data_IF_753254624443
#
_entry.id   IF_753254624443
#
_cell.length_a   1.000
_cell.length_b   1.000
_cell.length_c   1.000
_cell.angle_alpha   90.00
_cell.angle_beta   90.00
_cell.angle_gamma   90.00
#
_symmetry.space_group_name_H-M   'P 1'
#
loop_
_entity.id
_entity.type
_entity.pdbx_description
1 polymer ?
#
# COMPACT_ATOMS: atom_id res chain seq x y z
N UNK A 1 21.05 6.04 6.26
CA UNK A 1 20.91 4.78 5.84
C UNK A 1 19.38 4.77 6.09
N UNK A 2 18.82 4.52 4.53
CA UNK A 2 17.44 5.10 4.38
C UNK A 2 16.80 3.64 4.27
N UNK A 3 16.41 3.02 4.86
CA UNK A 3 15.33 2.02 5.05
C UNK A 3 14.04 2.03 4.53
N UNK A 4 14.46 1.30 3.10
CA UNK A 4 13.35 1.42 2.27
C UNK A 4 12.14 0.52 2.05
N UNK A 5 10.77 0.80 2.67
CA UNK A 5 10.05 -0.01 2.30
C UNK A 5 9.55 0.03 1.17
N UNK A 6 9.57 -1.35 0.45
CA UNK A 6 9.15 -1.54 -0.81
C UNK A 6 7.06 -1.97 -0.43
N UNK A 7 6.02 -1.71 -1.10
CA UNK A 7 4.70 -2.18 -1.42
C UNK A 7 4.80 -3.16 -1.91
N UNK A 8 4.20 -4.42 -1.58
CA UNK A 8 4.02 -5.60 -2.79
C UNK A 8 2.32 -5.61 -2.70
N UNK A 9 1.93 -5.23 -3.80
CA UNK A 9 0.55 -5.26 -4.33
C UNK A 9 -0.12 -6.92 -5.03
N UNK A 10 -0.75 -7.32 -4.18
CA UNK A 10 -1.72 -8.52 -4.99
C UNK A 10 -3.02 -7.66 -5.72
N UNK A 11 -2.58 -7.45 -7.05
CA UNK A 11 -4.56 -7.13 -7.55
C UNK A 11 -5.35 -8.10 -7.82
N UNK A 12 -4.86 -9.30 -8.14
CA UNK A 12 -6.06 -10.09 -8.13
C UNK A 12 -6.60 -10.77 -6.41
N UNK A 13 -6.11 -10.42 -5.60
CA UNK A 13 -6.55 -10.51 -4.33
C UNK A 13 -7.17 -8.92 -3.79
N UNK A 14 -6.86 -8.16 -4.23
CA UNK A 14 -7.39 -6.70 -4.04
C UNK A 14 -8.97 -6.69 -4.57
N UNK A 15 -10.21 -6.41 -3.88
CA UNK A 15 -11.40 -5.79 -4.04
C UNK A 15 -11.69 -4.62 -4.43
N UNK A 16 -10.87 -3.90 -3.99
CA UNK A 16 -10.86 -2.53 -4.10
C UNK A 16 -11.55 -1.89 -2.90
N UNK A 17 -11.62 -2.29 -1.56
CA UNK A 17 -12.09 -2.03 -0.70
C UNK A 17 -11.61 -0.29 -0.24
N UNK A 18 -10.32 0.01 -1.02
CA UNK A 18 -10.07 1.66 -0.20
C UNK A 18 -9.50 2.21 1.21
N UNK A 19 -9.40 0.60 1.51
CA UNK A 19 -9.20 1.38 3.17
C UNK A 19 -8.14 1.70 3.11
N UNK A 20 -6.32 1.09 2.34
CA UNK A 20 -5.44 1.41 2.60
C UNK A 20 -5.08 2.85 1.91
N UNK A 21 -6.10 3.29 0.68
CA UNK A 21 -6.10 4.74 0.62
C UNK A 21 -6.65 5.44 1.34
N UNK A 22 -7.57 5.49 1.93
CA UNK A 22 -8.14 5.80 3.30
C UNK A 22 -6.72 6.34 4.27
N UNK A 23 -6.26 5.69 4.42
CA UNK A 23 -5.19 4.99 5.56
C UNK A 23 -3.57 6.07 5.15
N UNK A 24 -3.30 5.96 3.79
CA UNK A 24 -2.15 6.18 3.32
C UNK A 24 -2.42 6.75 1.70
N UNK A 25 -3.34 7.64 1.55
CA UNK A 25 -3.29 8.40 -0.12
C UNK A 25 -2.40 8.65 -0.68
N UNK A 26 -1.46 8.99 0.26
CA UNK A 26 -0.20 9.47 -0.39
C UNK A 26 0.97 8.35 -1.05
N UNK A 27 0.81 7.24 -0.58
CA UNK A 27 1.24 5.88 -1.37
C UNK A 27 0.25 4.98 -2.14
N UNK A 28 -1.16 4.66 -1.45
CA UNK A 28 -1.81 3.86 -1.87
C UNK A 28 -2.80 4.43 -2.57
N UNK A 29 -2.94 4.47 -3.97
CA UNK A 29 -4.20 4.96 -4.65
C UNK A 29 -4.81 3.98 -5.63
N UNK A 30 -5.98 4.09 -6.10
CA UNK A 30 -7.10 3.45 -6.62
C UNK A 30 -7.47 3.78 -7.98
N UNK A 31 -7.36 2.89 -8.65
CA UNK A 31 -7.27 3.01 -10.13
C UNK A 31 -9.05 3.10 -10.56
N UNK A 32 -9.11 3.22 -11.66
CA UNK A 32 -10.34 3.29 -12.14
C UNK A 32 -11.29 1.98 -12.27
N UNK A 33 -10.41 0.95 -11.63
CA UNK A 33 -11.00 -0.60 -11.81
C UNK A 33 -11.05 -0.75 -9.91
N UNK A 34 -11.43 -0.08 -9.70
CA UNK A 34 -11.04 0.04 -7.95
C UNK A 34 -10.15 -0.89 -7.38
N UNK A 35 -9.16 -1.36 -8.27
CA UNK A 35 -7.93 -1.73 -7.68
C UNK A 35 -7.02 -0.98 -7.30
N UNK A 36 -6.66 -0.85 -5.83
CA UNK A 36 -4.98 -0.61 -6.19
C UNK A 36 -3.83 -0.46 -6.23
N UNK A 37 -3.44 0.55 -6.47
CA UNK A 37 -1.89 0.54 -7.46
C UNK A 37 -1.28 1.71 -6.62
N UNK A 38 0.21 1.65 -6.37
CA UNK A 38 1.50 2.62 -6.13
C UNK A 38 2.18 3.02 -6.84
N UNK A 39 2.15 4.42 -7.09
CA UNK A 39 3.44 5.22 -8.17
C UNK A 39 4.68 4.86 -7.95
N UNK A 40 5.00 4.61 -6.66
CA UNK A 40 5.66 4.05 -6.30
C UNK A 40 6.04 3.32 -5.64
N UNK A 41 6.86 1.68 -5.93
CA UNK A 41 6.65 0.57 -5.11
C UNK A 41 7.66 1.02 -3.56
N UNK A 42 8.34 2.12 -4.08
CA UNK A 42 9.25 2.57 -2.40
C UNK A 42 8.32 3.57 -1.90
N UNK A 43 8.22 3.45 -0.45
CA UNK A 43 7.73 4.36 0.30
C UNK A 43 8.35 5.40 0.62
N UNK A 44 8.14 6.49 0.78
CA UNK A 44 9.22 7.74 1.00
C UNK A 44 9.29 7.69 2.96
N UNK A 45 9.95 8.27 3.31
CA UNK A 45 10.40 8.23 4.42
C UNK A 45 9.77 8.95 5.60
N UNK A 46 9.05 8.68 6.16
CA UNK A 46 8.35 8.72 7.10
C UNK A 46 6.69 8.87 6.57
N UNK A 47 6.78 8.15 5.61
CA UNK A 47 5.12 7.36 5.27
C UNK A 47 5.21 5.84 5.76
N UNK A 48 5.88 5.30 6.08
CA UNK A 48 6.74 3.93 6.17
C UNK A 48 5.48 3.30 7.00
N UNK A 49 4.97 4.04 8.45
CA UNK A 49 3.96 3.43 9.39
C UNK A 49 2.50 3.69 8.67
N UNK A 50 2.67 4.96 8.23
CA UNK A 50 1.30 4.80 7.57
C UNK A 50 0.99 3.82 6.68
N UNK A 51 2.18 3.57 5.79
CA UNK A 51 2.19 2.34 4.85
C UNK A 51 1.82 0.66 4.73
N UNK A 52 2.59 0.99 6.31
CA UNK A 52 2.45 -0.30 7.00
C UNK A 52 0.85 -0.91 7.32
N UNK A 53 0.50 0.33 8.27
CA UNK A 53 -0.75 0.36 8.81
C UNK A 53 -2.17 -0.14 7.80
N UNK A 54 -1.82 0.59 6.70
CA UNK A 54 -2.59 0.86 4.93
C UNK A 54 -2.11 -0.51 5.16
N UNK A 55 -1.52 -1.31 4.77
CA UNK A 55 -1.78 -2.90 4.54
C UNK A 55 -2.02 -4.19 5.49
N UNK A 56 -1.77 -3.74 6.31
CA UNK A 56 -2.65 -4.22 7.80
C UNK A 56 -4.09 -4.24 8.19
N UNK A 57 -4.42 -2.86 8.12
CA UNK A 57 -6.06 -2.78 7.54
C UNK A 57 -6.21 -3.50 6.36
N UNK A 58 -5.63 -3.91 5.60
CA UNK A 58 -6.69 -4.56 4.03
C UNK A 58 -7.15 -6.06 4.65
N UNK A 59 -8.42 -6.52 4.57
CA UNK A 59 -9.22 -7.22 5.21
C UNK A 59 -8.96 -9.08 4.39
N UNK A 60 -8.29 -8.70 3.11
CA UNK A 60 -8.21 -9.62 2.41
C UNK A 60 -6.24 -10.04 2.28
N UNK A 61 -5.62 -9.44 3.51
CA UNK A 61 -4.23 -9.44 3.49
C UNK A 61 -3.94 -9.22 1.63
N UNK A 62 -4.26 -8.06 0.80
CA UNK A 62 -3.94 -7.97 -0.91
C UNK A 62 -2.64 -7.53 -0.69
N UNK A 63 -2.09 -6.72 0.40
CA UNK A 63 -0.96 -5.71 0.59
C UNK A 63 -0.08 -6.30 1.35
N UNK A 64 1.24 -6.14 1.03
CA UNK A 64 2.11 -6.10 2.01
C UNK A 64 3.21 -5.17 1.93
N UNK A 65 4.38 -5.46 2.70
CA UNK A 65 4.96 -3.68 2.96
C UNK A 65 6.22 -4.67 3.95
N UNK A 66 7.43 -4.70 2.65
CA UNK A 66 8.60 -5.08 3.60
C UNK A 66 10.04 -4.52 3.08
N UNK A 67 11.12 -4.63 4.04
CA UNK A 67 12.05 -4.03 3.61
C UNK A 67 12.99 -4.30 2.23
N UNK A 68 13.54 -3.36 1.81
CA UNK A 68 13.89 -3.43 0.64
C UNK A 68 15.64 -3.15 0.93
#
# INVERSE_FOLDING_TARGET
MAERLKVVIDKPACCGYGICAEICPEVFKLDANGIVFVETEIVPEGLEEKAREGAEACPQSALAVEPA
#
